data_IF_363440157895
#
_entry.id   IF_363440157895
#
_cell.length_a   1.000
_cell.length_b   1.000
_cell.length_c   1.000
_cell.angle_alpha   90.00
_cell.angle_beta   90.00
_cell.angle_gamma   90.00
#
_symmetry.space_group_name_H-M   'P 1'
#
loop_
_entity.id
_entity.type
_entity.pdbx_description
1 polymer ?
#
# COMPACT_ATOMS: atom_id res chain seq x y z
N UNK A 1 0.07 17.38 18.41
CA UNK A 1 0.67 16.79 17.67
C UNK A 1 0.07 15.08 18.31
N UNK A 2 -0.18 14.63 19.53
CA UNK A 2 -0.44 13.64 20.15
C UNK A 2 -2.08 13.21 20.24
N UNK A 3 -2.68 14.18 20.22
CA UNK A 3 -3.97 14.70 20.61
C UNK A 3 -5.04 13.41 19.89
N UNK A 4 -4.94 12.83 18.94
CA UNK A 4 -5.59 12.26 18.28
C UNK A 4 -4.94 10.78 17.95
N UNK A 5 -4.08 10.79 18.73
CA UNK A 5 -2.89 9.32 18.64
C UNK A 5 -3.02 8.42 20.14
N UNK A 6 -2.77 7.34 20.01
CA UNK A 6 -2.94 6.52 21.33
C UNK A 6 -0.86 6.41 22.01
N UNK A 7 -1.15 6.87 22.89
CA UNK A 7 0.10 7.12 23.80
C UNK A 7 0.89 5.99 24.30
N UNK A 8 1.80 5.56 23.78
CA UNK A 8 2.27 4.58 24.88
C UNK A 8 2.94 4.47 26.16
N UNK A 9 3.18 5.47 26.92
CA UNK A 9 3.31 5.74 27.70
C UNK A 9 2.25 7.32 28.57
N UNK A 10 2.30 7.75 29.38
CA UNK A 10 1.45 8.38 29.78
C UNK A 10 2.26 9.97 30.22
N UNK A 11 3.60 9.65 30.55
CA UNK A 11 4.24 10.70 31.04
C UNK A 11 5.28 11.01 29.84
N UNK A 12 5.41 12.60 29.43
CA UNK A 12 6.15 12.80 28.17
C UNK A 12 7.63 12.71 29.31
N UNK A 13 8.56 12.06 28.48
CA UNK A 13 9.77 12.26 28.45
C UNK A 13 10.26 13.91 28.20
N UNK A 14 11.20 14.52 29.42
CA UNK A 14 11.16 15.87 29.38
C UNK A 14 12.70 16.10 29.71
N UNK A 15 13.62 16.51 28.84
CA UNK A 15 15.15 16.52 29.23
C UNK A 15 15.16 18.47 29.07
N UNK A 16 16.09 18.62 29.86
CA UNK A 16 16.32 20.01 29.80
C UNK A 16 17.58 20.03 30.12
N UNK A 17 18.98 21.01 29.62
CA UNK A 17 19.75 21.28 30.51
C UNK A 17 21.08 21.79 29.40
N UNK A 18 21.62 22.75 30.17
CA UNK A 18 22.41 23.69 28.97
C UNK A 18 24.18 23.42 29.28
N UNK A 19 24.86 23.65 28.38
CA UNK A 19 26.39 22.79 28.29
C UNK A 19 27.00 24.00 27.30
N UNK A 20 28.30 24.43 27.67
CA UNK A 20 28.93 25.41 26.57
C UNK A 20 27.73 26.87 26.57
N UNK A 21 26.87 27.15 27.12
CA UNK A 21 26.68 27.70 26.82
C UNK A 21 25.19 27.98 25.96
N UNK A 22 25.19 26.79 25.20
CA UNK A 22 24.18 25.76 24.71
C UNK A 22 23.17 25.58 25.26
N UNK A 23 21.48 25.88 25.27
CA UNK A 23 20.60 25.28 26.42
C UNK A 23 19.97 24.23 24.96
N UNK A 24 19.53 23.10 25.95
CA UNK A 24 18.72 22.21 24.65
C UNK A 24 17.55 21.46 25.69
N UNK A 25 16.28 22.05 25.22
CA UNK A 25 14.98 21.25 25.76
C UNK A 25 14.86 20.59 24.71
N UNK A 26 14.07 19.02 25.12
CA UNK A 26 13.56 18.06 24.31
C UNK A 26 13.16 17.26 25.27
N UNK A 27 10.88 17.09 24.04
CA UNK A 27 9.98 16.84 24.73
C UNK A 27 10.10 14.90 23.80
N UNK A 28 9.64 14.22 24.34
CA UNK A 28 9.49 12.75 23.74
C UNK A 28 8.53 11.85 24.08
N UNK A 29 7.62 11.48 22.91
CA UNK A 29 6.67 10.45 23.58
C UNK A 29 6.68 10.06 22.44
N UNK A 30 6.64 8.22 22.61
CA UNK A 30 5.89 7.29 21.83
C UNK A 30 4.31 6.89 21.62
N UNK A 31 3.97 6.47 20.67
CA UNK A 31 2.35 6.10 20.09
C UNK A 31 2.66 5.03 20.24
N UNK A 32 1.42 4.09 20.19
CA UNK A 32 1.01 2.79 20.04
C UNK A 32 0.88 2.75 18.51
N UNK A 33 -0.07 3.43 18.06
CA UNK A 33 -0.50 3.63 16.55
C UNK A 33 -0.30 4.63 15.43
N UNK A 34 1.09 4.90 15.95
CA UNK A 34 1.86 5.37 15.03
C UNK A 34 3.77 4.42 14.21
N UNK A 35 3.60 4.59 12.70
CA UNK A 35 4.36 3.41 12.00
C UNK A 35 5.13 4.75 11.63
N UNK A 36 5.49 6.18 11.58
CA UNK A 36 7.13 7.15 11.58
C UNK A 36 6.98 7.67 12.38
N UNK A 37 8.44 8.32 12.55
CA UNK A 37 8.58 9.50 13.29
C UNK A 37 8.25 10.76 13.06
N UNK A 38 7.69 11.66 14.13
CA UNK A 38 7.40 12.99 13.40
C UNK A 38 8.33 13.47 14.66
N UNK A 39 9.61 13.90 14.09
CA UNK A 39 10.75 15.14 15.04
C UNK A 39 10.71 16.46 14.65
N UNK A 40 10.23 17.39 15.25
CA UNK A 40 10.52 18.72 15.26
C UNK A 40 11.74 19.40 15.68
N UNK A 41 12.28 20.33 14.85
CA UNK A 41 13.86 21.04 15.36
C UNK A 41 13.40 22.10 15.46
N UNK A 42 14.01 23.06 16.36
CA UNK A 42 14.16 24.45 16.66
C UNK A 42 15.71 25.09 16.74
N UNK A 43 15.88 26.00 16.19
CA UNK A 43 17.28 26.99 16.74
C UNK A 43 17.00 27.89 17.16
N UNK A 44 17.14 28.67 18.46
CA UNK A 44 16.79 29.85 18.67
C UNK A 44 15.17 30.85 18.37
N UNK A 45 14.05 29.49 18.63
CA UNK A 45 12.92 29.91 17.94
C UNK A 45 12.66 29.87 16.27
N UNK A 46 13.79 29.73 15.93
CA UNK A 46 13.31 29.23 14.41
C UNK A 46 12.92 27.78 14.08
N UNK A 47 12.42 27.14 13.37
CA UNK A 47 11.66 25.82 12.63
C UNK A 47 13.21 25.58 11.62
N UNK A 48 13.83 24.32 12.29
CA UNK A 48 14.76 24.17 11.07
C UNK A 48 13.99 22.94 10.41
N UNK A 49 13.78 23.40 9.24
CA UNK A 49 12.76 22.40 8.31
C UNK A 49 13.69 21.28 7.79
N UNK A 50 14.91 21.64 7.32
CA UNK A 50 15.82 20.81 6.82
C UNK A 50 16.52 20.04 7.55
N UNK A 51 16.29 20.31 8.76
CA UNK A 51 16.85 19.67 9.95
C UNK A 51 17.84 20.25 10.74
N UNK A 52 19.12 19.72 10.59
CA UNK A 52 20.52 19.96 11.67
C UNK A 52 21.25 19.03 12.86
N UNK A 53 22.20 19.50 12.97
CA UNK A 53 23.10 19.02 13.77
C UNK A 53 22.33 18.42 14.96
N UNK A 54 21.61 19.52 15.89
CA UNK A 54 20.70 18.85 17.00
C UNK A 54 20.02 17.70 17.29
N UNK A 55 19.29 17.87 15.36
CA UNK A 55 18.40 17.22 15.08
C UNK A 55 19.58 15.71 14.82
N UNK A 56 20.17 15.54 14.21
CA UNK A 56 21.21 14.25 14.49
C UNK A 56 21.64 13.84 15.19
N UNK A 57 22.04 14.23 16.49
CA UNK A 57 22.62 14.05 17.55
C UNK A 57 21.49 13.75 18.50
N UNK A 58 20.17 13.85 18.36
CA UNK A 58 18.83 13.26 19.17
C UNK A 58 18.83 12.27 18.40
N UNK A 59 18.65 11.77 17.14
CA UNK A 59 18.75 10.89 16.44
C UNK A 59 19.82 9.67 16.75
N UNK A 60 20.92 10.00 17.15
CA UNK A 60 22.22 9.37 17.33
C UNK A 60 21.99 8.72 18.77
N UNK A 61 21.71 9.85 19.56
CA UNK A 61 21.51 9.61 20.95
C UNK A 61 20.71 8.27 21.39
N UNK A 62 19.56 8.39 20.52
CA UNK A 62 18.49 7.72 20.80
C UNK A 62 18.70 6.64 20.69
N UNK A 63 19.04 6.17 19.66
CA UNK A 63 19.40 4.83 18.61
C UNK A 63 20.67 4.06 19.88
N UNK A 64 21.30 4.70 20.26
CA UNK A 64 22.41 4.04 21.57
C UNK A 64 22.17 4.09 22.57
N UNK A 65 21.15 4.51 23.02
CA UNK A 65 20.46 5.06 24.55
C UNK A 65 19.58 3.62 24.37
N UNK A 66 18.87 3.29 23.25
CA UNK A 66 17.58 2.10 23.16
C UNK A 66 18.28 0.72 23.19
N UNK A 67 19.15 0.62 22.21
CA UNK A 67 20.19 -0.37 22.38
C UNK A 67 21.01 -0.94 23.42
N UNK A 68 21.31 0.02 24.59
CA UNK A 68 22.18 -0.14 25.24
C UNK A 68 21.66 -0.82 26.78
N UNK A 69 20.01 0.08 26.13
CA UNK A 69 19.26 -0.53 27.58
C UNK A 69 18.91 -1.65 27.05
N UNK A 70 18.75 -1.98 25.86
CA UNK A 70 17.59 -2.98 25.47
C UNK A 70 18.90 -4.51 25.74
N UNK A 71 20.06 -4.39 25.47
CA UNK A 71 20.97 -5.35 26.03
C UNK A 71 21.25 -5.37 27.31
N UNK A 72 21.64 -4.00 28.35
CA UNK A 72 21.04 -4.41 29.48
C UNK A 72 20.37 -5.07 30.23
N UNK A 73 18.66 -5.01 29.74
CA UNK A 73 17.82 -5.79 29.91
C UNK A 73 17.36 -7.15 29.38
N UNK A 74 18.36 -7.82 29.01
CA UNK A 74 18.62 -8.86 27.80
C UNK A 74 17.22 -8.84 27.07
N UNK A 75 16.55 -7.75 26.52
CA UNK A 75 15.74 -7.53 25.50
C UNK A 75 16.35 -8.09 24.13
N UNK A 76 17.63 -8.32 24.13
CA UNK A 76 18.39 -8.10 22.44
C UNK A 76 20.09 -8.92 23.83
N UNK A 77 20.07 -10.19 22.59
CA UNK A 77 21.19 -11.08 23.07
C UNK A 77 22.51 -10.02 22.62
N UNK A 78 23.62 -10.62 22.96
CA UNK A 78 24.88 -10.05 22.58
C UNK A 78 25.50 -10.12 20.89
N UNK A 79 25.16 -11.24 20.61
CA UNK A 79 24.90 -11.90 18.99
C UNK A 79 23.75 -10.70 17.83
N UNK A 80 22.74 -10.57 18.76
CA UNK A 80 21.50 -9.68 18.02
C UNK A 80 21.94 -8.96 17.16
N UNK A 81 21.50 -8.35 15.76
CA UNK A 81 21.88 -7.21 15.60
C UNK A 81 21.35 -6.07 16.52
N UNK A 82 21.89 -5.28 15.95
CA UNK A 82 21.68 -3.63 16.55
C UNK A 82 20.42 -3.36 16.04
N UNK A 83 19.35 -2.80 16.84
CA UNK A 83 18.58 -1.92 16.33
C UNK A 83 18.43 -0.70 15.49
N UNK A 84 18.10 -1.14 14.23
CA UNK A 84 18.48 0.61 13.58
C UNK A 84 17.94 1.75 14.07
N UNK A 85 18.50 2.74 13.94
CA UNK A 85 17.44 3.88 14.38
C UNK A 85 16.29 4.63 13.73
N UNK A 86 15.70 3.70 12.78
CA UNK A 86 14.32 4.03 12.25
C UNK A 86 13.35 3.35 13.63
N UNK A 87 13.95 2.08 13.57
CA UNK A 87 13.12 1.21 14.41
C UNK A 87 13.10 1.56 15.41
N UNK A 88 14.08 2.45 16.57
CA UNK A 88 13.84 3.18 17.81
C UNK A 88 13.09 4.02 17.74
N UNK A 89 12.55 5.23 16.46
CA UNK A 89 12.35 6.29 16.49
C UNK A 89 10.62 5.87 15.83
N UNK A 90 10.37 4.56 15.42
CA UNK A 90 8.81 4.52 15.27
C UNK A 90 7.78 4.54 15.86
N UNK A 91 7.34 5.33 15.40
CA UNK A 91 6.04 6.05 16.74
C UNK A 91 6.30 7.31 17.61
N UNK A 92 7.58 7.57 17.32
CA UNK A 92 7.86 8.62 18.47
C UNK A 92 7.37 10.08 17.86
N UNK A 93 6.68 10.50 18.61
CA UNK A 93 7.01 11.97 18.55
C UNK A 93 7.39 13.09 19.47
N UNK A 94 8.85 13.94 18.45
CA UNK A 94 9.57 14.64 19.88
C UNK A 94 9.72 16.09 19.09
N UNK A 95 10.05 17.04 20.15
CA UNK A 95 10.19 18.13 19.58
C UNK A 95 11.49 18.45 20.66
N UNK A 96 12.39 19.29 19.71
CA UNK A 96 14.00 19.36 20.15
C UNK A 96 14.26 20.91 19.87
N UNK A 97 14.03 21.73 20.98
CA UNK A 97 14.87 23.03 20.63
C UNK A 97 16.22 23.49 21.21
N UNK A 98 17.30 24.25 20.62
CA UNK A 98 18.32 24.59 20.79
C UNK A 98 18.31 25.94 21.13
N UNK A 99 18.81 26.43 21.84
CA UNK A 99 19.17 27.87 22.11
C UNK A 99 21.24 28.00 21.80
N UNK A 100 21.57 28.78 20.86
CA UNK A 100 23.02 28.80 20.68
C UNK A 100 23.20 29.97 20.27
N UNK A 101 24.51 30.39 21.21
CA UNK A 101 24.79 32.00 21.40
C UNK A 101 25.46 31.87 19.75
N UNK A 102 25.95 31.55 18.95
CA UNK A 102 26.51 32.02 17.48
C UNK A 102 26.02 30.81 16.59
N UNK A 103 24.91 31.14 16.06
CA UNK A 103 24.27 29.81 14.99
C UNK A 103 24.55 30.06 13.50
N UNK A 104 25.13 28.97 13.76
CA UNK A 104 25.63 28.84 11.54
C UNK A 104 24.30 28.14 11.22
N UNK A 105 23.94 28.33 10.27
CA UNK A 105 23.25 27.66 9.28
C UNK A 105 23.53 27.35 8.10
N UNK A 106 22.60 26.39 7.50
CA UNK A 106 23.41 26.22 6.29
C UNK A 106 22.40 26.22 4.95
N UNK A 107 22.87 27.48 4.00
CA UNK A 107 22.28 28.26 3.04
C UNK A 107 21.74 29.56 3.59
N UNK A 108 20.76 29.97 2.75
CA UNK A 108 20.08 31.73 3.04
C UNK A 108 19.35 31.24 3.76
N UNK A 109 18.05 30.29 3.52
CA UNK A 109 17.00 29.95 4.02
C UNK A 109 16.93 29.82 5.97
N UNK A 110 18.39 29.91 6.33
CA UNK A 110 18.32 29.57 7.84
C UNK A 110 17.45 28.14 8.27
N UNK A 111 17.41 26.90 7.48
CA UNK A 111 16.63 25.93 7.35
C UNK A 111 17.17 24.89 8.24
N UNK A 112 18.61 24.58 8.02
CA UNK A 112 19.23 23.50 8.82
C UNK A 112 20.17 24.07 9.41
N UNK A 113 20.60 24.21 10.79
CA UNK A 113 21.51 24.34 11.98
C UNK A 113 22.93 23.22 11.13
N UNK A 114 24.19 24.57 11.59
CA UNK A 114 25.82 23.43 10.99
C UNK A 114 26.40 23.43 11.71
N UNK A 115 26.05 23.92 13.15
CA UNK A 115 26.93 24.08 14.50
C UNK A 115 27.36 22.80 14.49
N UNK A 116 28.49 22.04 14.59
CA UNK A 116 29.01 20.71 14.82
C UNK A 116 29.05 20.05 16.39
N UNK A 117 29.18 21.38 17.00
CA UNK A 117 29.24 21.15 18.54
C UNK A 117 28.15 20.80 19.36
N UNK A 118 26.87 21.03 18.42
CA UNK A 118 25.45 21.16 19.07
C UNK A 118 25.14 19.47 19.02
N UNK A 119 25.38 18.72 18.17
CA UNK A 119 25.67 17.62 18.26
C UNK A 119 25.79 16.64 19.34
N UNK A 120 26.91 16.67 19.32
CA UNK A 120 28.19 16.32 21.16
C UNK A 120 26.88 16.87 22.38
N UNK A 121 26.71 18.20 22.03
CA UNK A 121 26.07 18.74 23.36
C UNK A 121 24.32 18.02 23.92
N UNK A 122 23.81 18.00 22.32
CA UNK A 122 22.47 17.02 22.59
C UNK A 122 22.76 15.73 23.16
N UNK A 123 23.68 14.85 22.06
CA UNK A 123 23.92 13.50 22.77
C UNK A 123 24.91 13.05 24.16
N UNK A 124 25.63 14.32 24.51
CA UNK A 124 25.62 14.04 26.16
C UNK A 124 24.46 14.13 27.17
N UNK A 125 23.76 15.29 27.09
CA UNK A 125 22.72 16.02 27.71
C UNK A 125 21.19 15.08 27.33
N UNK A 126 21.00 14.38 26.68
CA UNK A 126 19.87 13.69 25.97
C UNK A 126 20.42 12.59 26.73
N UNK A 127 21.12 11.95 26.24
CA UNK A 127 21.82 10.84 26.62
C UNK A 127 21.91 10.35 28.17
N UNK A 128 22.30 11.28 29.43
CA UNK A 128 22.40 10.93 30.33
C UNK A 128 20.87 11.23 30.95
N UNK A 129 19.81 12.08 30.86
CA UNK A 129 18.62 12.24 31.44
C UNK A 129 17.74 11.18 30.75
N UNK A 130 18.24 10.72 29.82
CA UNK A 130 17.14 9.48 28.67
C UNK A 130 17.61 8.28 29.75
N UNK A 131 19.07 8.04 29.95
CA UNK A 131 19.39 6.75 30.60
C UNK A 131 19.14 6.39 31.66
N UNK A 132 18.86 7.70 32.77
CA UNK A 132 18.52 7.96 34.16
C UNK A 132 16.72 7.91 34.12
N UNK A 133 16.27 8.16 33.46
CA UNK A 133 14.70 8.27 32.87
C UNK A 133 14.13 6.86 32.97
N UNK A 134 14.90 5.58 31.62
CA UNK A 134 14.17 4.59 31.69
C UNK A 134 15.37 3.68 32.95
N UNK A 135 16.01 3.75 33.48
CA UNK A 135 16.13 2.90 34.53
C UNK A 135 15.31 3.03 35.80
N UNK A 136 14.71 4.62 35.63
CA UNK A 136 13.36 4.63 37.18
C UNK A 136 12.34 4.01 36.61
N UNK A 137 12.03 4.64 35.24
CA UNK A 137 10.87 2.99 34.68
C UNK A 137 10.75 2.41 33.71
N UNK A 138 10.95 1.73 34.35
CA UNK A 138 11.32 0.14 33.43
C UNK A 138 10.35 -0.48 32.90
N UNK A 139 9.13 -0.22 33.05
CA UNK A 139 7.84 -0.25 32.12
C UNK A 139 8.28 0.37 30.65
N UNK A 140 7.90 1.32 31.03
CA UNK A 140 8.27 2.51 29.51
C UNK A 140 9.54 2.21 28.85
N UNK A 141 10.79 1.95 29.34
CA UNK A 141 11.79 1.43 28.81
C UNK A 141 11.26 0.00 28.19
N UNK A 142 10.58 -1.23 28.52
CA UNK A 142 10.95 -2.13 28.09
C UNK A 142 9.36 -1.89 26.78
N UNK A 143 8.41 -1.73 27.04
CA UNK A 143 7.42 -1.12 26.30
C UNK A 143 7.96 -0.28 25.00
N UNK A 144 8.58 0.71 24.85
CA UNK A 144 9.34 1.10 23.85
C UNK A 144 10.36 0.56 22.73
N UNK A 145 11.04 -0.75 23.81
CA UNK A 145 12.09 -1.38 23.33
C UNK A 145 11.00 -2.57 22.59
N UNK A 146 10.03 -2.91 23.00
CA UNK A 146 9.32 -4.27 22.40
C UNK A 146 8.69 -3.93 21.43
N UNK A 147 8.18 -2.84 21.29
CA UNK A 147 7.92 -2.29 19.65
C UNK A 147 9.18 -1.65 18.77
N UNK A 148 9.85 -1.26 19.11
CA UNK A 148 11.53 -1.25 18.31
C UNK A 148 12.22 -2.22 17.60
N UNK A 149 11.71 -3.14 18.92
CA UNK A 149 12.29 -4.63 18.16
C UNK A 149 11.23 -5.89 17.32
N UNK A 150 9.90 -4.93 17.49
CA UNK A 150 9.27 -5.56 16.64
C UNK A 150 9.38 -4.95 15.18
N UNK A 151 9.21 -3.43 15.46
CA UNK A 151 9.76 -2.82 14.00
C UNK A 151 11.13 -3.71 13.29
N UNK A 152 11.95 -3.88 14.16
CA UNK A 152 13.24 -4.31 13.72
C UNK A 152 13.22 -5.76 12.98
N UNK A 153 11.83 -6.36 13.92
CA UNK A 153 11.58 -7.53 12.96
C UNK A 153 11.09 -7.85 11.95
N UNK A 154 9.66 -7.04 11.45
CA UNK A 154 9.18 -6.77 10.92
C UNK A 154 10.04 -6.17 9.36
N UNK A 155 10.74 -4.90 9.64
CA UNK A 155 11.70 -4.43 8.39
C UNK A 155 13.02 -5.73 7.75
N UNK A 156 14.13 -6.01 8.96
CA UNK A 156 14.69 -7.58 8.67
C UNK A 156 13.86 -8.53 7.42
N UNK A 157 12.10 -9.26 7.99
CA UNK A 157 11.33 -9.82 7.54
C UNK A 157 11.16 -9.14 5.87
N UNK A 158 11.12 -7.91 5.82
CA UNK A 158 10.73 -7.71 4.74
C UNK A 158 11.96 -7.59 4.10
N UNK A 159 13.33 -7.05 4.41
CA UNK A 159 14.61 -6.97 3.60
C UNK A 159 14.51 -8.08 2.99
N UNK A 160 14.47 -9.27 4.08
CA UNK A 160 15.30 -10.57 3.49
C UNK A 160 13.75 -11.18 2.08
N UNK A 161 12.40 -10.85 2.74
CA UNK A 161 11.41 -11.04 1.95
C UNK A 161 11.99 -10.03 -0.21
N UNK A 162 12.35 -9.18 0.15
CA UNK A 162 12.92 -8.49 -0.81
C UNK A 162 14.37 -9.20 -1.66
N UNK A 163 15.29 -9.15 -1.06
CA UNK A 163 16.31 -10.34 -1.33
C UNK A 163 15.77 -11.36 -1.86
N UNK A 164 14.83 -12.53 -1.68
CA UNK A 164 14.63 -13.20 -1.79
C UNK A 164 14.01 -13.17 -3.29
N UNK A 165 13.11 -12.39 -3.48
CA UNK A 165 12.96 -11.81 -5.02
C UNK A 165 13.99 -11.37 -5.97
N UNK A 166 14.65 -10.63 -5.17
CA UNK A 166 15.67 -9.73 -6.17
C UNK A 166 16.59 -11.04 -6.57
N UNK A 167 17.07 -11.79 -6.05
CA UNK A 167 17.93 -13.32 -6.01
C UNK A 167 17.19 -14.27 -7.42
N UNK A 168 15.71 -14.16 -6.58
CA UNK A 168 15.04 -15.13 -8.12
C UNK A 168 14.42 -13.79 -9.68
N UNK A 169 15.24 -12.95 -9.38
CA UNK A 169 14.93 -12.28 -10.53
C UNK A 169 16.34 -12.31 -11.45
N UNK A 170 17.57 -12.08 -10.60
CA UNK A 170 18.82 -12.52 -11.28
C UNK A 170 19.24 -13.16 -11.81
N UNK A 171 18.60 -14.87 -11.72
CA UNK A 171 18.92 -15.19 -11.91
C UNK A 171 18.32 -15.62 -13.05
N UNK A 172 18.85 -15.65 -14.51
CA UNK A 172 18.11 -15.69 -15.94
C UNK A 172 16.68 -16.39 -15.61
N UNK A 173 16.21 -15.72 -15.97
CA UNK A 173 14.13 -16.52 -16.58
C UNK A 173 14.39 -16.93 -14.68
N UNK A 174 13.29 -15.88 -14.17
CA UNK A 174 12.13 -16.35 -13.06
C UNK A 174 11.47 -16.93 -13.95
N UNK A 175 11.13 -17.96 -13.94
CA UNK A 175 9.84 -18.87 -14.31
C UNK A 175 8.66 -18.14 -13.68
N UNK A 176 8.22 -18.13 -15.22
CA UNK A 176 6.70 -16.82 -15.39
C UNK A 176 5.99 -18.16 -13.74
N UNK A 177 5.37 -17.39 -13.12
CA UNK A 177 3.69 -18.22 -12.55
C UNK A 177 3.09 -19.26 -13.65
N UNK A 178 3.35 -20.48 -12.45
CA UNK A 178 2.63 -21.40 -13.31
C UNK A 178 1.47 -21.63 -14.08
N UNK A 179 0.68 -20.67 -13.32
CA UNK A 179 -0.38 -20.03 -13.35
C UNK A 179 -1.27 -19.53 -14.73
N UNK A 180 0.07 -18.18 -14.86
CA UNK A 180 0.12 -17.34 -15.91
C UNK A 180 0.27 -18.22 -17.49
N UNK A 181 -1.34 -18.32 -17.80
CA UNK A 181 -0.98 -17.69 -19.57
C UNK A 181 -0.55 -17.02 -20.16
N UNK A 182 0.92 -17.39 -20.68
CA UNK A 182 1.18 -16.08 -21.47
C UNK A 182 1.02 -15.84 -22.77
N UNK A 183 1.23 -14.51 -23.15
CA UNK A 183 1.11 -14.23 -24.71
C UNK A 183 2.18 -14.03 -25.20
N UNK A 184 2.53 -14.65 -26.99
CA UNK A 184 3.43 -14.67 -27.70
C UNK A 184 4.23 -13.65 -27.40
N UNK A 185 3.77 -12.51 -27.77
CA UNK A 185 3.98 -11.01 -28.15
C UNK A 185 5.09 -10.65 -27.00
N UNK A 186 6.10 -10.02 -27.36
CA UNK A 186 6.85 -9.13 -26.28
C UNK A 186 7.01 -7.80 -26.69
N UNK A 187 5.93 -7.22 -27.23
CA UNK A 187 5.50 -5.63 -27.69
C UNK A 187 4.66 -5.55 -26.21
N UNK A 188 5.33 -5.03 -25.22
CA UNK A 188 4.41 -4.26 -23.97
C UNK A 188 2.78 -3.51 -24.22
N UNK A 189 3.27 -2.54 -25.40
CA UNK A 189 2.43 -1.63 -25.81
C UNK A 189 1.45 -2.58 -26.64
N UNK A 190 1.15 -3.59 -27.27
CA UNK A 190 0.16 -3.86 -27.89
C UNK A 190 -0.22 -5.27 -26.43
N UNK A 191 0.83 -6.02 -25.95
CA UNK A 191 0.00 -6.43 -24.89
C UNK A 191 -0.68 -6.08 -23.99
N UNK A 192 -1.53 -7.52 -23.31
CA UNK A 192 -2.37 -7.33 -22.11
C UNK A 192 -2.39 -8.49 -21.25
N UNK A 193 -2.94 -8.33 -20.21
CA UNK A 193 -3.17 -9.07 -19.37
C UNK A 193 -4.49 -9.03 -18.26
N UNK A 194 -4.85 -10.19 -18.59
CA UNK A 194 -6.55 -10.70 -17.69
C UNK A 194 -6.23 -10.86 -16.30
N UNK A 195 -6.76 -10.33 -15.07
CA UNK A 195 -6.47 -11.10 -14.33
C UNK A 195 -8.28 -11.21 -13.70
N UNK A 196 -8.24 -12.20 -13.74
CA UNK A 196 -9.48 -13.33 -13.44
C UNK A 196 -9.42 -13.74 -12.36
N UNK A 197 -11.10 -13.26 -11.92
CA UNK A 197 -11.72 -14.58 -10.54
C UNK A 197 -12.01 -16.01 -10.73
N UNK A 198 -10.73 -16.77 -10.02
CA UNK A 198 -10.70 -18.17 -10.18
C UNK A 198 -10.32 -18.91 -11.34
N UNK A 199 -10.34 -20.19 -11.55
CA UNK A 199 -9.62 -21.28 -12.14
C UNK A 199 -10.86 -21.33 -13.50
N UNK A 200 -11.88 -21.60 -12.78
CA UNK A 200 -13.02 -21.09 -14.09
C UNK A 200 -13.18 -20.69 -15.21
N UNK A 201 -13.11 -18.91 -14.86
CA UNK A 201 -13.01 -17.98 -15.22
C UNK A 201 -11.84 -17.90 -16.19
N UNK A 202 -10.87 -17.82 -15.57
CA UNK A 202 -9.60 -18.50 -16.01
C UNK A 202 -9.57 -19.28 -17.41
N UNK A 203 -10.17 -20.48 -16.96
CA UNK A 203 -10.23 -21.52 -18.08
C UNK A 203 -11.55 -20.90 -19.11
N UNK A 204 -12.04 -19.98 -19.21
CA UNK A 204 -12.76 -19.74 -20.46
C UNK A 204 -12.14 -18.53 -21.16
N UNK A 205 -11.54 -17.86 -20.47
CA UNK A 205 -10.96 -16.63 -21.00
C UNK A 205 -9.41 -17.57 -21.71
N UNK A 206 -8.92 -18.38 -21.21
CA UNK A 206 -7.63 -18.83 -22.08
C UNK A 206 -8.24 -19.01 -23.05
N UNK A 207 -9.22 -20.09 -23.13
CA UNK A 207 -9.33 -20.10 -24.60
C UNK A 207 -10.06 -19.89 -25.26
N UNK A 208 -10.89 -18.53 -24.89
CA UNK A 208 -11.45 -17.42 -25.71
C UNK A 208 -10.50 -16.42 -26.46
N UNK A 209 -9.73 -15.88 -25.98
CA UNK A 209 -8.57 -14.85 -25.93
C UNK A 209 -7.98 -15.25 -27.36
N UNK A 210 -7.09 -14.19 -27.54
CA UNK A 210 -6.33 -14.19 -28.69
C UNK A 210 -4.67 -14.55 -27.62
N UNK A 211 -4.31 -15.64 -28.43
CA UNK A 211 -3.01 -15.77 -27.93
C UNK A 211 -1.95 -14.83 -28.04
N UNK A 212 -1.76 -14.28 -29.27
CA UNK A 212 -1.14 -13.01 -29.63
C UNK A 212 -0.87 -12.30 -28.73
N UNK A 213 -1.71 -11.43 -28.20
CA UNK A 213 -1.36 -10.66 -27.50
C UNK A 213 -2.10 -10.46 -26.09
N UNK A 214 -2.90 -11.52 -25.72
CA UNK A 214 -3.79 -11.34 -24.39
C UNK A 214 -3.11 -12.78 -23.84
N UNK A 215 -2.69 -11.90 -22.49
CA UNK A 215 -2.30 -12.77 -21.17
C UNK A 215 -3.72 -13.15 -20.45
N UNK A 216 -3.65 -14.48 -19.33
CA UNK A 216 -4.28 -14.32 -18.56
C UNK A 216 -3.75 -14.93 -17.29
N UNK A 217 -4.30 -13.77 -16.00
CA UNK A 217 -3.34 -14.51 -14.71
C UNK A 217 -5.44 -14.35 -14.03
N UNK A 218 -4.91 -16.11 -13.48
CA UNK A 218 -5.96 -16.24 -12.71
C UNK A 218 -5.55 -16.43 -11.08
N UNK A 219 -6.71 -15.19 -10.54
CA UNK A 219 -6.22 -15.30 -8.81
C UNK A 219 -7.34 -16.26 -8.47
N UNK A 220 -6.97 -17.00 -7.56
CA UNK A 220 -7.20 -17.95 -6.60
C UNK A 220 -7.96 -17.15 -5.08
N UNK A 221 -8.70 -17.15 -4.62
CA UNK A 221 -9.49 -16.65 -3.62
C UNK A 221 -9.03 -15.19 -3.64
N UNK A 222 -9.50 -14.87 -2.31
CA UNK A 222 -9.88 -12.96 -1.73
C UNK A 222 -8.52 -12.68 -1.99
N UNK A 223 -7.37 -11.70 -2.40
CA UNK A 223 -6.24 -11.16 -2.19
C UNK A 223 -5.86 -10.73 -0.67
N UNK A 224 -5.19 -10.83 -0.34
CA UNK A 224 -4.32 -10.05 1.02
C UNK A 224 -4.85 -8.65 0.63
N UNK A 225 -5.40 -7.98 1.74
CA UNK A 225 -5.57 -6.95 1.86
C UNK A 225 -4.22 -6.21 2.25
N UNK A 226 -3.06 -5.63 1.80
CA UNK A 226 -2.18 -4.58 1.61
C UNK A 226 -1.90 -3.47 2.10
N UNK A 227 -3.05 -2.72 2.26
CA UNK A 227 -3.41 -1.76 3.35
C UNK A 227 -2.91 -1.87 5.11
N UNK A 228 -3.56 -3.14 5.50
CA UNK A 228 -3.03 -3.86 7.25
C UNK A 228 -1.81 -4.55 7.16
N UNK A 229 -1.14 -5.21 5.87
CA UNK A 229 -0.72 -6.21 5.73
C UNK A 229 0.82 -5.57 5.65
N UNK A 230 1.96 -6.04 6.33
CA UNK A 230 3.86 -5.89 6.80
C UNK A 230 3.96 -5.70 5.27
N UNK A 231 4.56 -5.64 4.85
CA UNK A 231 6.08 -6.02 3.85
C UNK A 231 5.96 -7.14 3.71
N UNK A 232 6.76 -8.04 4.89
CA UNK A 232 7.30 -9.46 4.87
C UNK A 232 6.13 -10.59 4.47
N UNK A 233 4.59 -10.43 5.12
CA UNK A 233 3.34 -11.03 4.60
C UNK A 233 3.11 -10.79 3.04
N UNK A 234 3.19 -9.59 2.74
CA UNK A 234 3.14 -9.44 1.30
C UNK A 234 3.70 -10.17 0.51
N UNK A 235 4.87 -10.42 0.49
CA UNK A 235 6.04 -11.15 0.04
C UNK A 235 6.00 -12.39 0.02
N UNK A 236 5.72 -12.66 1.01
CA UNK A 236 4.86 -14.23 1.41
C UNK A 236 4.04 -15.08 0.45
N UNK A 237 3.16 -14.24 0.33
CA UNK A 237 1.67 -14.17 -0.56
C UNK A 237 2.07 -14.77 -1.83
N UNK A 238 1.90 -16.21 -2.42
CA UNK A 238 1.83 -16.72 -3.57
C UNK A 238 1.63 -16.07 -4.43
N UNK A 239 -0.03 -15.01 -4.21
CA UNK A 239 -1.00 -14.24 -5.37
C UNK A 239 -0.10 -12.98 -5.58
N UNK A 240 0.47 -12.53 -4.55
CA UNK A 240 0.97 -11.57 -4.78
C UNK A 240 2.32 -11.39 -5.78
N UNK A 241 3.07 -12.55 -5.18
CA UNK A 241 4.39 -13.06 -5.63
C UNK A 241 4.22 -13.08 -7.45
N UNK A 242 2.71 -14.14 -7.83
CA UNK A 242 2.56 -13.88 -9.03
C UNK A 242 2.37 -12.60 -9.78
N UNK A 243 1.75 -12.39 -8.85
CA UNK A 243 0.92 -10.50 -9.64
C UNK A 243 2.68 -9.48 -10.10
N UNK A 244 3.18 -9.86 -9.30
CA UNK A 244 4.67 -8.67 -8.77
C UNK A 244 5.80 -9.27 -10.42
N UNK A 245 5.53 -10.94 -9.97
CA UNK A 245 6.33 -11.37 -10.98
C UNK A 245 5.76 -11.68 -12.67
N UNK A 246 4.29 -11.53 -13.12
CA UNK A 246 3.88 -11.71 -14.17
C UNK A 246 3.93 -10.07 -15.16
N UNK A 247 3.47 -9.56 -13.94
CA UNK A 247 3.82 -7.78 -14.60
C UNK A 247 4.87 -6.90 -14.77
N UNK A 248 5.92 -7.65 -14.15
CA UNK A 248 7.24 -6.84 -13.84
C UNK A 248 7.06 -5.72 -13.05
N UNK A 249 6.94 -5.78 -11.69
CA UNK A 249 6.70 -4.38 -11.27
C UNK A 249 7.84 -4.15 -9.93
N UNK A 250 8.88 -4.69 -10.05
CA UNK A 250 9.84 -4.83 -9.30
C UNK A 250 9.66 -5.07 -7.71
N UNK A 251 10.54 -4.47 -6.84
CA UNK A 251 10.30 -4.36 -5.10
C UNK A 251 9.78 -2.85 -5.19
N UNK A 252 8.48 -3.20 -4.21
CA UNK A 252 7.92 -2.06 -3.72
C UNK A 252 9.19 -0.86 -2.99
N UNK A 253 8.58 0.28 -3.42
CA UNK A 253 9.34 1.42 -3.11
C UNK A 253 10.69 1.50 -3.58
N UNK A 254 11.31 0.76 -4.96
CA UNK A 254 12.19 1.07 -5.68
C UNK A 254 11.55 2.38 -6.59
N UNK A 255 12.23 2.45 -7.94
CA UNK A 255 11.59 4.09 -8.89
C UNK A 255 11.01 2.51 -9.81
N UNK A 256 10.04 3.20 -10.19
CA UNK A 256 9.20 2.57 -10.84
C UNK A 256 10.25 2.37 -12.63
N UNK A 257 10.52 1.28 -13.15
CA UNK A 257 10.67 1.61 -14.53
C UNK A 257 9.64 0.76 -15.63
N UNK A 258 8.98 1.98 -15.90
CA UNK A 258 8.16 1.17 -17.54
C UNK A 258 8.80 0.01 -18.33
N UNK A 259 9.78 0.40 -18.88
CA UNK A 259 10.41 -0.51 -19.33
C UNK A 259 10.63 -1.87 -19.09
N UNK A 260 10.66 -2.07 -17.60
CA UNK A 260 10.37 -3.61 -16.97
C UNK A 260 8.71 -3.99 -17.19
N UNK A 261 8.07 -2.96 -17.34
CA UNK A 261 6.32 -3.46 -17.41
C UNK A 261 6.11 -4.43 -18.41
N UNK A 262 5.38 -5.82 -18.45
CA UNK A 262 5.26 -6.89 -19.31
C UNK A 262 4.12 -6.46 -20.00
N UNK A 263 3.21 -5.88 -20.00
CA UNK A 263 1.67 -4.92 -20.88
C UNK A 263 1.69 -4.00 -20.07
N UNK A 264 0.96 -3.54 -21.36
CA UNK A 264 0.95 -2.30 -20.91
C UNK A 264 -0.79 -1.68 -20.57
N UNK A 265 -1.76 -3.03 -20.54
CA UNK A 265 -2.76 -2.54 -20.50
C UNK A 265 -2.91 -4.24 -19.07
N UNK A 266 -3.64 -3.65 -18.21
CA UNK A 266 -3.67 -4.48 -16.62
C UNK A 266 -5.48 -4.45 -16.65
N UNK A 267 -5.92 -5.36 -17.11
CA UNK A 267 -7.37 -5.52 -17.41
C UNK A 267 -7.81 -6.59 -15.96
N UNK A 268 -8.51 -5.75 -15.14
CA UNK A 268 -9.20 -6.45 -14.09
C UNK A 268 -10.85 -6.96 -14.38
N UNK A 269 -10.67 -8.23 -14.60
CA UNK A 269 -11.94 -9.14 -15.00
C UNK A 269 -12.39 -9.79 -13.85
N UNK A 270 -13.41 -9.03 -12.86
CA UNK A 270 -14.27 -9.75 -11.93
C UNK A 270 -15.72 -10.22 -12.32
N UNK A 271 -16.30 -11.16 -11.66
CA UNK A 271 -17.48 -11.42 -11.61
C UNK A 271 -18.35 -10.18 -11.33
N UNK A 272 -19.53 -10.16 -12.12
CA UNK A 272 -20.48 -9.46 -11.89
C UNK A 272 -21.21 -9.52 -10.50
N UNK A 273 -20.85 -9.42 -9.34
CA UNK A 273 -21.27 -10.11 -7.57
C UNK A 273 -20.81 -9.18 -6.65
N UNK A 274 -21.04 -9.53 -5.40
CA UNK A 274 -20.29 -8.95 -4.26
C UNK A 274 -18.86 -9.66 -4.10
N UNK A 275 -18.46 -10.77 -4.62
CA UNK A 275 -17.20 -10.98 -4.24
C UNK A 275 -16.36 -10.51 -5.20
N UNK A 276 -16.69 -10.17 -6.33
CA UNK A 276 -15.93 -9.50 -7.39
C UNK A 276 -15.71 -8.29 -7.15
N UNK A 277 -16.90 -7.43 -6.53
CA UNK A 277 -16.79 -6.39 -6.43
C UNK A 277 -15.52 -5.71 -5.36
N UNK A 278 -15.72 -7.14 -4.39
CA UNK A 278 -14.40 -6.81 -2.94
C UNK A 278 -13.10 -7.17 -3.93
N UNK A 279 -12.85 -8.24 -4.54
CA UNK A 279 -11.50 -8.67 -5.35
C UNK A 279 -10.75 -7.46 -5.87
N UNK A 280 -11.90 -6.58 -6.96
CA UNK A 280 -11.90 -5.47 -7.37
C UNK A 280 -11.18 -4.38 -6.77
N UNK A 281 -11.44 -4.05 -5.52
CA UNK A 281 -11.24 -3.26 -4.28
C UNK A 281 -9.99 -3.57 -3.94
N UNK A 282 -9.81 -5.08 -3.39
CA UNK A 282 -8.27 -5.32 -2.92
C UNK A 282 -7.37 -5.18 -4.04
N UNK A 283 -7.85 -5.01 -5.83
CA UNK A 283 -6.45 -5.10 -6.33
C UNK A 283 -6.27 -3.73 -6.68
N UNK A 284 -7.39 -2.95 -6.99
CA UNK A 284 -7.02 -1.25 -6.58
C UNK A 284 -6.33 -0.73 -6.05
N UNK A 285 -6.77 -1.35 -4.25
CA UNK A 285 -5.91 -1.18 -2.95
C UNK A 285 -4.59 -1.47 -3.26
N UNK A 286 -3.96 -2.78 -4.30
CA UNK A 286 -2.68 -3.26 -4.40
C UNK A 286 -1.69 -2.35 -5.39
N UNK A 287 -2.51 -1.69 -6.51
CA UNK A 287 -2.10 -1.07 -7.32
C UNK A 287 -1.54 0.42 -6.98
N UNK A 288 -2.66 0.75 -5.92
CA UNK A 288 -2.38 2.39 -5.48
C UNK A 288 -1.56 2.60 -4.19
N UNK A 289 -1.11 1.71 -3.68
CA UNK A 289 -0.43 1.52 -2.43
C UNK A 289 1.02 0.67 -2.85
N UNK A 290 1.09 -0.21 -4.18
CA UNK A 290 1.91 -1.11 -3.98
C UNK A 290 3.14 -0.17 -5.28
N UNK A 291 2.50 0.18 -6.35
CA UNK A 291 3.06 0.77 -7.55
C UNK A 291 2.06 1.59 -8.33
N UNK A 292 1.63 2.92 -7.39
CA UNK A 292 0.78 4.32 -7.95
C UNK A 292 0.74 4.60 -9.48
N UNK A 293 1.97 4.87 -9.90
CA UNK A 293 2.63 5.30 -10.93
C UNK A 293 2.04 4.22 -12.40
N UNK A 294 1.46 2.71 -11.97
CA UNK A 294 0.33 2.18 -13.55
C UNK A 294 -0.71 3.24 -13.45
N UNK A 295 -1.53 3.20 -12.07
CA UNK A 295 -2.98 4.04 -12.36
C UNK A 295 -2.84 5.38 -12.74
N UNK A 296 -1.28 6.24 -12.56
CA UNK A 296 -1.20 7.29 -12.57
C UNK A 296 -0.86 7.46 -14.71
N UNK A 297 -0.45 6.60 -15.14
CA UNK A 297 0.46 5.90 -16.47
C UNK A 297 -1.15 5.57 -17.14
N UNK A 298 -1.82 5.38 -16.64
CA UNK A 298 -3.49 4.73 -17.65
C UNK A 298 -3.11 3.07 -17.73
N UNK A 299 -2.64 2.63 -16.85
CA UNK A 299 -2.25 1.13 -17.40
C UNK A 299 -3.37 -0.09 -16.89
N UNK A 300 -4.03 0.64 -15.63
CA UNK A 300 -4.62 -0.41 -15.22
C UNK A 300 -6.58 0.04 -15.85
N UNK A 301 -7.01 -1.01 -16.25
CA UNK A 301 -8.43 -1.00 -17.14
C UNK A 301 -9.42 -2.46 -15.98
N UNK A 302 -10.81 -1.88 -16.04
CA UNK A 302 -11.99 -2.44 -15.42
C UNK A 302 -12.50 -2.93 -16.65
N UNK A 303 -12.54 -4.51 -16.87
CA UNK A 303 -13.46 -5.48 -18.09
C UNK A 303 -15.32 -5.21 -17.61
N UNK A 304 -15.77 -4.85 -18.44
CA UNK A 304 -17.23 -4.57 -18.72
C UNK A 304 -18.00 -5.76 -19.20
N UNK A 305 -18.34 -6.47 -18.38
CA UNK A 305 -19.05 -8.02 -19.33
C UNK A 305 -20.30 -8.08 -19.48
N UNK A 306 -21.04 -8.29 -20.08
CA UNK A 306 -22.74 -8.19 -19.92
C UNK A 306 -23.51 -8.55 -18.78
N UNK A 307 -24.32 -7.93 -18.56
CA UNK A 307 -25.20 -8.95 -17.49
C UNK A 307 -26.45 -9.43 -18.13
N UNK A 308 -26.72 -9.30 -19.20
CA UNK A 308 -28.11 -10.11 -19.81
C UNK A 308 -27.42 -10.20 -21.06
N UNK A 309 -28.48 -11.35 -21.43
CA UNK A 309 -28.50 -11.90 -22.49
C UNK A 309 -30.05 -12.54 -23.42
N UNK A 310 -30.50 -11.65 -23.80
CA UNK A 310 -32.00 -11.80 -24.45
C UNK A 310 -31.90 -12.25 -25.86
N UNK A 311 -32.76 -13.70 -25.88
CA UNK A 311 -32.77 -14.19 -26.92
C UNK A 311 -33.79 -14.68 -27.78
N UNK A 312 -34.09 -14.56 -29.10
CA UNK A 312 -35.44 -14.53 -30.02
C UNK A 312 -35.13 -15.19 -30.40
N UNK A 313 -35.30 -16.92 -30.83
CA UNK A 313 -35.11 -18.08 -31.99
C UNK A 313 -33.81 -18.02 -32.28
N UNK A 314 -33.10 -17.72 -33.00
CA UNK A 314 -32.06 -17.34 -33.39
C UNK A 314 -31.10 -16.29 -33.16
N UNK A 315 -31.99 -15.37 -33.05
CA UNK A 315 -30.96 -14.00 -32.82
C UNK A 315 -30.56 -13.50 -30.93
N UNK A 316 -29.71 -13.15 -30.75
CA UNK A 316 -29.43 -12.86 -28.89
C UNK A 316 -28.67 -11.26 -29.43
N UNK A 317 -29.17 -10.68 -28.32
CA UNK A 317 -28.60 -9.28 -27.81
C UNK A 317 -27.55 -9.35 -26.53
N UNK A 318 -26.72 -8.96 -26.16
CA UNK A 318 -26.19 -8.43 -25.03
C UNK A 318 -26.26 -7.03 -24.08
N UNK A 319 -27.23 -7.34 -22.93
CA UNK A 319 -27.39 -5.53 -22.55
C UNK A 319 -26.25 -6.16 -21.11
N UNK A 320 -25.76 -4.50 -21.16
CA UNK A 320 -24.50 -4.39 -20.19
C UNK A 320 -25.66 -3.28 -18.74
N UNK A 321 -26.79 -3.40 -18.87
CA UNK A 321 -27.30 -2.88 -17.78
C UNK A 321 -28.60 -2.81 -17.71
N UNK A 322 -29.43 -2.77 -16.59
CA UNK A 322 -31.00 -3.14 -16.68
C UNK A 322 -31.75 -1.87 -17.41
N UNK A 323 -31.26 -0.93 -17.63
CA UNK A 323 -32.24 0.09 -18.56
C UNK A 323 -31.95 -0.67 -20.14
N UNK A 324 -30.70 -0.84 -20.56
CA UNK A 324 -30.49 -1.51 -21.92
C UNK A 324 -30.88 -2.60 -22.46
N UNK A 325 -31.60 -3.64 -20.87
CA UNK A 325 -32.35 -4.72 -20.60
C UNK A 325 -34.21 -4.31 -20.97
N UNK A 326 -34.55 -3.24 -20.28
CA UNK A 326 -35.79 -2.67 -20.49
C UNK A 326 -36.25 -2.01 -22.24
N UNK A 327 -34.66 -0.91 -22.46
CA UNK A 327 -35.47 -0.74 -23.71
C UNK A 327 -35.54 -1.78 -24.63
N UNK A 328 -34.60 -2.90 -24.61
CA UNK A 328 -34.68 -4.20 -25.72
C UNK A 328 -35.77 -4.56 -25.56
N UNK A 329 -36.73 -5.14 -24.55
CA UNK A 329 -37.24 -5.60 -24.48
C UNK A 329 -38.56 -4.66 -24.87
N UNK A 330 -38.87 -3.54 -24.60
CA UNK A 330 -39.70 -2.30 -25.11
C UNK A 330 -39.44 -1.93 -26.63
N UNK A 331 -38.57 -2.40 -27.31
CA UNK A 331 -38.67 -2.45 -28.74
C UNK A 331 -39.19 -3.59 -29.73
N UNK A 332 -39.45 -4.72 -28.51
CA UNK A 332 -39.94 -5.80 -29.23
C UNK A 332 -41.61 -5.89 -29.18
N UNK A 333 -41.86 -6.82 -30.38
CA UNK A 333 -43.22 -6.46 -30.47
C UNK A 333 -44.00 -7.50 -28.68
N UNK A 334 -45.22 -6.89 -28.22
CA UNK A 334 -46.21 -7.23 -27.44
C UNK A 334 -46.35 -8.44 -27.24
N UNK A 335 -46.34 -9.91 -27.98
CA UNK A 335 -46.34 -11.17 -28.15
C UNK A 335 -44.91 -11.44 -28.65
N UNK A 336 -43.67 -10.89 -28.58
CA UNK A 336 -42.42 -11.49 -28.75
C UNK A 336 -42.45 -12.68 -27.84
N UNK A 337 -41.70 -14.31 -28.32
CA UNK A 337 -41.69 -14.89 -27.35
C UNK A 337 -39.97 -14.70 -27.13
N UNK A 338 -39.38 -14.87 -25.88
CA UNK A 338 -37.87 -14.52 -25.63
C UNK A 338 -37.41 -14.89 -24.67
N UNK A 339 -36.31 -14.98 -24.45
CA UNK A 339 -35.41 -16.03 -23.35
C UNK A 339 -34.56 -14.77 -22.36
N UNK A 340 -34.54 -14.69 -21.29
CA UNK A 340 -33.46 -13.85 -20.59
C UNK A 340 -32.49 -14.49 -19.94
N UNK A 341 -31.54 -14.69 -20.08
CA UNK A 341 -30.06 -15.30 -18.97
C UNK A 341 -29.59 -14.15 -18.56
N UNK A 342 -29.86 -14.32 -17.23
CA UNK A 342 -28.51 -13.29 -16.30
C UNK A 342 -27.48 -13.99 -15.90
N UNK A 343 -26.42 -13.22 -16.53
CA UNK A 343 -25.32 -13.57 -16.44
C UNK A 343 -24.49 -13.39 -14.78
N UNK A 344 -24.28 -13.74 -13.74
CA UNK A 344 -23.85 -14.10 -12.27
C UNK A 344 -22.24 -13.93 -12.17
N UNK A 345 -21.59 -14.76 -12.57
CA UNK A 345 -20.19 -15.35 -13.09
C UNK A 345 -19.44 -15.44 -14.43
N UNK A 346 -18.76 -15.07 -15.09
CA UNK A 346 -18.07 -14.98 -16.17
C UNK A 346 -17.78 -16.88 -16.34
N UNK A 347 -17.25 -17.74 -15.28
CA UNK A 347 -17.45 -19.15 -15.53
C UNK A 347 -18.65 -19.48 -15.98
N UNK A 348 -20.21 -18.84 -16.42
CA UNK A 348 -20.73 -19.22 -16.63
C UNK A 348 -21.08 -18.76 -18.70
N UNK A 349 -20.76 -18.58 -19.00
CA UNK A 349 -20.09 -17.75 -20.53
C UNK A 349 -18.85 -18.77 -21.35
N UNK A 350 -19.61 -18.76 -21.91
CA UNK A 350 -18.80 -20.18 -23.39
C UNK A 350 -17.73 -19.07 -23.55
N UNK A 351 -16.47 -19.52 -23.97
CA UNK A 351 -15.33 -18.81 -24.55
C UNK A 351 -15.67 -18.05 -25.76
N UNK A 352 -16.20 -18.25 -26.34
CA UNK A 352 -16.63 -17.08 -27.73
C UNK A 352 -17.34 -16.09 -27.16
N UNK A 353 -18.58 -16.21 -26.09
CA UNK A 353 -19.01 -15.37 -25.91
C UNK A 353 -18.22 -14.61 -25.19
N UNK A 354 -17.55 -14.59 -24.00
CA UNK A 354 -16.31 -13.93 -23.13
C UNK A 354 -15.93 -13.25 -24.32
N UNK A 355 -15.03 -13.80 -25.44
CA UNK A 355 -14.12 -13.07 -26.42
C UNK A 355 -15.35 -11.94 -27.07
N UNK A 356 -16.12 -12.11 -27.84
CA UNK A 356 -17.43 -11.16 -28.51
C UNK A 356 -17.99 -9.89 -27.75
N UNK A 357 -17.96 -10.45 -26.07
CA UNK A 357 -18.38 -9.08 -25.45
C UNK A 357 -17.79 -8.72 -24.83
N UNK A 358 -16.27 -8.96 -23.73
CA UNK A 358 -16.00 -8.58 -23.62
C UNK A 358 -13.90 -8.53 -23.63
N UNK A 359 -13.79 -9.64 -24.51
CA UNK A 359 -12.19 -9.28 -24.37
C UNK A 359 -11.56 -8.95 -25.75
N UNK A 360 -12.48 -8.90 -26.95
CA UNK A 360 -12.40 -8.61 -28.66
C UNK A 360 -12.28 -6.80 -28.06
N UNK A 361 -11.07 -6.50 -28.65
CA UNK A 361 -11.05 -4.81 -28.81
C UNK A 361 -11.75 -4.32 -29.82
N UNK A 362 -12.15 -4.86 -30.79
CA UNK A 362 -13.04 -4.37 -31.70
C UNK A 362 -14.49 -4.11 -30.81
N UNK A 363 -15.06 -4.83 -30.15
CA UNK A 363 -16.53 -4.91 -29.61
C UNK A 363 -16.58 -4.80 -28.20
N UNK A 364 -15.40 -4.96 -27.65
CA UNK A 364 -15.17 -4.62 -25.95
C UNK A 364 -15.78 -3.45 -25.36
N UNK A 365 -15.76 -3.15 -24.27
CA UNK A 365 -15.77 -1.59 -23.61
C UNK A 365 -15.17 -2.19 -22.08
N UNK A 366 -14.19 -0.84 -21.75
CA UNK A 366 -13.39 -0.92 -20.90
C UNK A 366 -13.57 0.34 -19.91
N UNK A 367 -13.58 0.24 -18.42
CA UNK A 367 -13.21 1.51 -18.13
C UNK A 367 -11.63 1.68 -17.30
N UNK A 368 -11.34 2.85 -17.89
CA UNK A 368 -9.80 2.93 -17.11
C UNK A 368 -9.81 3.51 -15.79
N UNK A 369 -8.78 3.22 -15.27
CA UNK A 369 -9.16 3.58 -13.93
C UNK A 369 -8.03 4.98 -13.74
N UNK A 370 -8.57 6.10 -13.33
CA UNK A 370 -7.88 7.48 -13.02
C UNK A 370 -7.66 8.10 -11.59
N UNK A 371 -6.72 8.51 -11.29
CA UNK A 371 -6.45 9.46 -9.61
C UNK A 371 -6.82 10.73 -10.07
N UNK A 372 -8.22 11.44 -10.22
CA UNK A 372 -8.67 12.63 -10.11
C UNK A 372 -7.99 13.49 -8.28
N UNK A 373 -7.92 13.47 -7.37
CA UNK A 373 -7.43 14.07 -6.13
C UNK A 373 -6.86 12.37 -5.47
N UNK A 374 -5.54 12.56 -5.20
CA UNK A 374 -4.43 11.64 -4.74
C UNK A 374 -4.93 11.51 -3.20
N UNK A 375 -5.04 12.76 -2.72
CA UNK A 375 -5.13 12.81 -1.22
C UNK A 375 -6.74 12.42 -0.84
N UNK A 376 -7.55 12.50 -1.41
CA UNK A 376 -9.22 11.74 -1.36
C UNK A 376 -8.83 10.68 -1.44
N UNK A 377 -8.23 10.31 -2.36
CA UNK A 377 -8.18 8.15 -3.22
C UNK A 377 -7.25 7.71 -1.41
N UNK A 378 -6.44 8.22 -0.85
CA UNK A 378 -5.32 8.52 0.05
C UNK A 378 -6.41 7.90 1.34
N UNK A 379 -7.53 9.04 1.81
CA UNK A 379 -8.25 8.91 2.63
C UNK A 379 -9.13 7.82 2.54
N UNK A 380 -9.82 7.79 1.44
CA UNK A 380 -10.53 6.38 1.22
C UNK A 380 -10.07 5.06 1.19
N UNK A 381 -8.57 4.81 0.91
CA UNK A 381 -8.55 3.63 0.79
C UNK A 381 -7.97 3.64 2.41
N UNK A 382 -7.92 4.56 3.57
CA UNK A 382 -6.98 4.52 4.36
C UNK A 382 -8.61 3.91 5.48
N UNK A 383 -9.45 4.82 4.87
CA UNK A 383 -10.80 4.23 5.67
C UNK A 383 -11.10 3.17 5.74
N UNK A 384 -11.66 2.50 4.45
CA UNK A 384 -11.98 1.48 3.45
C UNK A 384 -10.99 0.68 4.08
N UNK A 385 -9.85 0.43 3.86
CA UNK A 385 -8.76 -0.66 4.07
C UNK A 385 -8.14 -1.21 4.82
N UNK A 386 -7.94 0.38 5.60
CA UNK A 386 -7.33 0.44 7.04
C UNK A 386 -7.90 0.14 8.30
N UNK A 387 -7.04 -0.23 9.27
CA UNK A 387 -7.28 -1.21 10.36
C UNK A 387 -8.73 -0.78 10.96
N UNK A 388 -8.81 0.45 11.42
CA UNK A 388 -9.30 1.54 12.10
C UNK A 388 -11.04 0.42 11.26
N UNK A 389 -11.92 0.09 12.24
CA UNK A 389 -13.25 -0.27 12.67
C UNK A 389 -14.10 0.52 12.62
N UNK A 390 -13.87 1.71 13.26
CA UNK A 390 -14.81 2.90 13.42
C UNK A 390 -15.17 4.00 12.65
N UNK A 391 -14.14 4.41 11.98
CA UNK A 391 -14.08 5.24 10.52
C UNK A 391 -15.02 4.39 9.51
N UNK A 392 -14.66 3.47 9.21
CA UNK A 392 -14.91 3.14 8.13
C UNK A 392 -16.37 2.33 8.39
N UNK A 393 -16.86 1.89 9.70
CA UNK A 393 -18.65 2.13 9.90
C UNK A 393 -19.32 3.19 9.94
N UNK A 394 -18.45 4.05 10.09
CA UNK A 394 -19.55 5.63 10.18
C UNK A 394 -19.20 6.24 8.73
N UNK A 395 -18.29 5.93 7.68
CA UNK A 395 -18.32 5.85 5.96
C UNK A 395 -19.36 5.16 6.02
N UNK A 396 -19.67 3.61 6.13
CA UNK A 396 -20.90 2.57 5.38
C UNK A 396 -22.08 3.35 6.00
N UNK A 397 -22.32 3.47 7.39
CA UNK A 397 -23.82 3.88 8.06
C UNK A 397 -24.05 5.15 7.41
N UNK A 398 -23.05 6.42 6.40
CA UNK A 398 -23.34 7.68 6.09
C UNK A 398 -23.61 7.81 4.49
N UNK A 399 -23.02 6.77 3.83
CA UNK A 399 -23.06 6.62 2.51
C UNK A 399 -23.88 5.41 2.00
N UNK A 400 -23.66 4.50 2.97
CA UNK A 400 -25.05 3.17 2.49
C UNK A 400 -26.53 3.92 2.10
N UNK A 401 -27.28 4.11 2.43
CA UNK A 401 -28.14 4.71 2.24
C UNK A 401 -28.71 5.61 0.93
N UNK A 402 -27.49 6.62 0.68
CA UNK A 402 -27.42 7.10 -0.28
C UNK A 402 -26.87 6.31 -1.62
N UNK A 403 -26.73 4.86 -1.84
CA UNK A 403 -26.08 4.40 -2.95
C UNK A 403 -27.80 3.49 -3.47
N UNK A 404 -27.67 4.14 -4.58
CA UNK A 404 -28.81 3.57 -5.84
C UNK A 404 -28.24 2.01 -6.06
N UNK A 405 -28.74 1.03 -6.17
CA UNK A 405 -28.30 -0.52 -6.41
C UNK A 405 -28.43 -0.30 -7.91
N UNK A 406 -29.43 0.13 -8.57
CA UNK A 406 -29.13 0.13 -9.85
C UNK A 406 -28.04 0.94 -11.21
N UNK A 407 -27.20 1.59 -10.00
CA UNK A 407 -26.03 2.35 -10.52
C UNK A 407 -24.33 1.85 -10.14
N UNK A 408 -24.78 0.57 -9.54
CA UNK A 408 -24.04 -0.31 -9.56
C UNK A 408 -23.75 -1.35 -10.56
N UNK A 409 -22.48 -1.92 -10.75
CA UNK A 409 -21.74 -2.52 -11.54
C UNK A 409 -22.27 -4.24 -11.49
N UNK A 410 -23.13 -4.63 -10.23
CA UNK A 410 -23.46 -5.83 -9.61
C UNK A 410 -25.10 -6.75 -10.02
#
# INVERSE_FOLDING_TARGET
MCRDKDPLHQDIIYVSGEKNGTQVEVALLWCVDAYSDNLLGFANNIRTIDGGTHLEGLKTVLTRTMNNVARKRNKLKENDANLGGENVREGLTGVISVKVPEPEFEGQTKTKLGNTEVRGIVDSLVGEVLTEYLEFNPQVADNIIEKAVQAFKAAEAARRARELVRRKSVLESSPLPGKLADCSSRDPEESEIFLVEGDSAGGSAKQGRDRRFQAILPLRGKIINIEKTDDAKIYKNNEIQSLITALGLGIKGEEFDSEQLRYHRIVIMTDADVDGAHIRTLLLTFFYRYQRSLVDQGYVYIACPPLYKVERGRNHVYCYNERQLQEHINSLPNNANYTIQRFKGLGEMMPTQLWETTMNPETRSMKQVEIEDAAEADRIFTILMGDRVAPRREFIETYGPKLNLTDLDI
#
